data_IF_146508875079
#
_entry.id   IF_146508875079
#
_cell.length_a   1.000
_cell.length_b   1.000
_cell.length_c   1.000
_cell.angle_alpha   90.00
_cell.angle_beta   90.00
_cell.angle_gamma   90.00
#
_symmetry.space_group_name_H-M   'P 1'
#
loop_
_entity.id
_entity.type
_entity.pdbx_description
1 polymer ?
#
# COMPACT_ATOMS: atom_id res chain seq x y z
N UNK A 1 24.09 -22.54 13.01
CA UNK A 1 24.29 -20.90 13.74
C UNK A 1 23.39 -19.85 12.56
N UNK A 2 23.31 -20.26 11.20
CA UNK A 2 23.06 -19.80 10.15
C UNK A 2 20.84 -20.13 10.15
N UNK A 3 20.49 -21.35 10.04
CA UNK A 3 19.11 -21.85 10.36
C UNK A 3 18.46 -21.20 11.34
N UNK A 4 19.24 -20.67 12.48
CA UNK A 4 18.38 -20.36 13.65
C UNK A 4 18.05 -18.65 13.61
N UNK A 5 19.14 -17.89 12.35
CA UNK A 5 18.79 -16.74 12.24
C UNK A 5 17.79 -16.40 11.30
N UNK A 6 17.89 -17.42 10.69
CA UNK A 6 17.01 -17.28 9.56
C UNK A 6 15.23 -17.54 9.84
N UNK A 7 14.93 -18.37 10.99
CA UNK A 7 14.20 -18.73 11.63
C UNK A 7 13.34 -17.83 12.38
N UNK A 8 14.58 -16.67 13.02
CA UNK A 8 14.13 -15.62 13.94
C UNK A 8 13.68 -14.36 13.17
N UNK A 9 14.17 -14.36 11.93
CA UNK A 9 13.51 -13.24 11.15
C UNK A 9 12.03 -13.34 10.11
N UNK A 10 12.01 -14.95 10.47
CA UNK A 10 10.60 -15.43 9.75
C UNK A 10 9.52 -15.29 11.21
N UNK A 11 9.85 -15.02 12.22
CA UNK A 11 8.92 -15.01 13.24
C UNK A 11 8.69 -13.49 14.05
N UNK A 12 9.46 -12.27 13.58
CA UNK A 12 9.37 -11.26 13.73
C UNK A 12 8.44 -10.49 13.00
N UNK A 13 8.23 -11.37 11.97
CA UNK A 13 6.74 -10.53 11.23
C UNK A 13 5.37 -11.50 11.57
N UNK A 14 5.50 -12.10 12.15
CA UNK A 14 4.17 -13.30 13.09
C UNK A 14 3.19 -12.27 13.41
N UNK A 15 3.49 -11.59 14.18
CA UNK A 15 2.57 -10.96 15.21
C UNK A 15 2.10 -9.44 14.24
N UNK A 16 2.93 -9.02 13.41
CA UNK A 16 2.86 -7.98 12.27
C UNK A 16 1.38 -8.55 11.20
N UNK A 17 1.57 -9.67 10.69
CA UNK A 17 0.76 -10.57 10.04
C UNK A 17 -0.60 -10.91 10.46
N UNK A 18 -0.77 -11.40 12.11
CA UNK A 18 -1.54 -11.62 12.58
C UNK A 18 -2.12 -10.46 13.27
N UNK A 19 -1.86 -9.29 13.41
CA UNK A 19 -2.62 -8.39 13.57
C UNK A 19 -3.31 -7.40 12.32
N UNK A 20 -2.56 -7.58 10.93
CA UNK A 20 -3.21 -7.03 9.68
C UNK A 20 -4.67 -7.97 9.22
N UNK A 21 -4.43 -9.81 9.96
CA UNK A 21 -5.55 -10.44 9.49
C UNK A 21 -6.44 -10.08 10.33
N UNK A 22 -6.10 -9.81 11.60
CA UNK A 22 -7.41 -9.32 12.78
C UNK A 22 -8.01 -7.96 12.44
N UNK A 23 -7.21 -7.08 11.50
CA UNK A 23 -8.16 -5.58 11.40
C UNK A 23 -8.49 -5.88 9.98
N UNK A 24 -8.12 -7.05 9.04
CA UNK A 24 -9.03 -7.52 7.79
C UNK A 24 -9.99 -8.09 8.44
N UNK A 25 -10.80 -8.64 9.31
CA UNK A 25 -11.78 -9.37 9.96
C UNK A 25 -12.58 -8.17 10.53
N UNK A 26 -12.30 -6.83 10.78
CA UNK A 26 -13.43 -6.02 11.21
C UNK A 26 -13.42 -4.47 10.70
N UNK A 27 -13.90 -5.70 9.25
CA UNK A 27 -13.91 -4.68 7.96
C UNK A 27 -15.11 -3.29 8.21
N UNK A 28 -16.21 -3.26 9.53
CA UNK A 28 -17.18 -2.02 9.40
C UNK A 28 -16.91 -0.93 10.45
N UNK A 29 -15.24 -1.38 10.97
CA UNK A 29 -14.95 -0.52 11.95
C UNK A 29 -13.59 0.61 11.60
N UNK A 30 -13.55 0.45 9.95
CA UNK A 30 -12.27 1.29 9.58
C UNK A 30 -13.09 2.84 9.51
N UNK A 31 -12.15 3.81 10.12
CA UNK A 31 -12.88 5.42 9.89
C UNK A 31 -11.72 6.15 9.55
N UNK A 32 -11.30 6.22 8.23
CA UNK A 32 -10.39 6.89 8.21
C UNK A 32 -10.29 8.42 8.30
N UNK A 33 -9.51 9.09 8.80
CA UNK A 33 -8.97 10.86 8.50
C UNK A 33 -9.16 11.48 6.97
N UNK A 34 -10.15 11.18 6.53
CA UNK A 34 -10.25 11.85 5.09
C UNK A 34 -9.64 13.38 4.64
N UNK A 35 -10.53 13.89 5.41
CA UNK A 35 -9.42 15.65 5.98
C UNK A 35 -8.21 15.41 5.56
N UNK A 36 -8.19 15.02 6.37
CA UNK A 36 -6.13 14.94 6.73
C UNK A 36 -5.33 14.74 5.24
N UNK A 37 -5.88 13.45 4.79
CA UNK A 37 -5.77 12.98 3.68
C UNK A 37 -5.61 13.71 2.43
N UNK A 38 -7.38 14.55 1.97
CA UNK A 38 -7.40 15.13 0.95
C UNK A 38 -6.62 16.32 1.13
N UNK A 39 -6.69 17.15 2.10
CA UNK A 39 -5.84 18.35 2.19
C UNK A 39 -4.49 18.24 1.38
N UNK A 40 -4.08 16.82 1.30
CA UNK A 40 -2.48 16.73 0.25
C UNK A 40 -2.73 16.17 -1.02
N UNK A 41 -3.30 16.18 -1.33
CA UNK A 41 -3.94 15.57 -2.89
C UNK A 41 -4.25 16.55 -3.65
N UNK A 42 -4.38 16.35 -4.88
CA UNK A 42 -4.95 16.91 -6.00
C UNK A 42 -6.18 16.65 -6.29
N UNK A 43 -6.97 17.37 -7.42
CA UNK A 43 -8.60 16.92 -7.47
C UNK A 43 -8.12 15.13 -8.03
N UNK A 44 -7.20 15.07 -9.61
CA UNK A 44 -7.42 13.79 -9.96
C UNK A 44 -6.78 12.54 -8.78
N UNK A 45 -5.86 12.60 -8.15
CA UNK A 45 -5.13 12.41 -6.41
C UNK A 45 -6.40 12.07 -5.85
N UNK A 46 -7.15 13.09 -5.42
CA UNK A 46 -8.59 12.78 -4.34
C UNK A 46 -9.64 11.98 -4.90
N UNK A 47 -9.68 11.70 -6.03
CA UNK A 47 -10.71 11.34 -6.91
C UNK A 47 -10.38 9.84 -6.74
N UNK A 48 -8.73 9.23 -6.89
CA UNK A 48 -8.60 8.27 -7.02
C UNK A 48 -8.93 7.88 -5.67
N UNK A 49 -8.31 8.29 -4.58
CA UNK A 49 -8.41 7.71 -2.98
C UNK A 49 -9.80 7.82 -2.72
N UNK A 50 -10.96 8.78 -3.13
CA UNK A 50 -12.00 8.37 -2.21
C UNK A 50 -12.38 7.23 -3.17
N UNK A 51 -12.31 6.29 -4.45
CA UNK A 51 -12.68 5.13 -4.37
C UNK A 51 -11.66 3.84 -3.97
N UNK A 52 -11.06 3.94 -3.27
CA UNK A 52 -10.19 2.95 -2.14
C UNK A 52 -11.13 2.48 -1.45
N UNK A 53 -11.03 1.12 -0.90
CA UNK A 53 -11.67 0.68 0.15
C UNK A 53 -10.94 1.58 1.41
N UNK A 54 -12.19 1.42 2.33
CA UNK A 54 -11.95 2.23 3.51
C UNK A 54 -10.60 1.72 4.72
N UNK A 55 -10.97 0.45 4.37
CA UNK A 55 -9.53 -0.01 5.06
C UNK A 55 -7.95 -0.06 4.64
N UNK A 56 -7.97 -0.01 3.07
CA UNK A 56 -7.21 0.47 2.49
C UNK A 56 -6.53 1.86 2.29
N UNK A 57 -7.63 2.97 2.42
CA UNK A 57 -7.56 4.12 2.83
C UNK A 57 -6.84 4.94 4.33
N UNK A 58 -7.24 3.84 5.13
CA UNK A 58 -7.00 4.07 6.74
C UNK A 58 -5.48 3.45 6.97
N UNK A 59 -5.08 2.00 5.88
CA UNK A 59 -3.66 1.77 5.90
C UNK A 59 -2.73 2.56 5.46
N UNK A 60 -3.05 3.24 3.92
CA UNK A 60 -2.14 4.13 3.38
C UNK A 60 -2.15 5.61 4.56
N UNK A 61 -3.53 6.23 5.34
CA UNK A 61 -3.29 7.13 6.33
C UNK A 61 -2.18 6.87 7.30
N UNK A 62 -2.36 5.51 7.62
CA UNK A 62 -0.77 4.84 8.69
C UNK A 62 0.32 5.07 8.18
N UNK A 63 0.66 4.82 7.14
CA UNK A 63 2.00 4.86 6.73
C UNK A 63 2.17 6.23 6.22
N UNK A 64 1.34 6.72 5.70
CA UNK A 64 1.69 8.47 5.43
C UNK A 64 2.27 9.29 6.45
N UNK A 65 1.03 9.12 7.96
CA UNK A 65 0.94 9.65 8.83
C UNK A 65 2.66 9.24 9.69
N UNK A 66 2.83 7.97 9.82
CA UNK A 66 4.55 7.66 9.68
C UNK A 66 5.48 7.99 9.32
N UNK A 67 5.41 8.33 8.33
CA UNK A 67 6.60 8.60 7.47
C UNK A 67 6.52 10.45 8.23
N UNK A 68 5.31 10.78 7.55
CA UNK A 68 5.56 12.56 8.10
C UNK A 68 5.83 12.40 9.51
N UNK A 69 5.71 11.89 10.71
CA UNK A 69 5.95 12.15 11.59
C UNK A 69 8.06 11.80 12.12
N UNK A 70 8.63 10.98 11.32
CA UNK A 70 9.69 10.70 11.20
C UNK A 70 10.23 11.83 10.18
N UNK A 71 9.79 11.90 8.92
CA UNK A 71 10.46 13.05 8.25
C UNK A 71 9.14 14.47 8.12
N UNK A 72 9.49 15.79 8.67
CA UNK A 72 8.61 16.45 8.46
C UNK A 72 8.91 17.14 7.20
N UNK A 73 9.97 16.94 6.63
CA UNK A 73 10.66 17.59 4.98
C UNK A 73 10.24 16.81 3.82
N UNK A 74 9.44 15.72 4.06
CA UNK A 74 8.97 14.84 3.26
C UNK A 74 8.30 15.88 2.23
N UNK A 75 8.83 15.16 0.76
CA UNK A 75 8.16 15.96 -0.31
C UNK A 75 6.73 15.79 -0.53
N UNK A 76 5.93 16.53 -1.07
CA UNK A 76 4.33 16.85 -1.18
C UNK A 76 4.14 15.88 -2.03
N UNK A 77 4.93 14.95 -2.97
CA UNK A 77 4.38 13.86 -3.90
C UNK A 77 4.95 12.41 -2.77
N UNK A 78 5.68 12.55 -2.24
CA UNK A 78 5.93 11.55 -1.36
C UNK A 78 4.82 10.82 -0.24
N UNK A 79 4.02 12.01 0.32
CA UNK A 79 3.16 11.64 0.95
C UNK A 79 1.61 11.54 0.34
N UNK A 80 1.82 12.20 -0.63
CA UNK A 80 0.64 11.68 -1.70
C UNK A 80 0.83 10.38 -2.47
N UNK A 81 1.72 10.18 -2.55
CA UNK A 81 2.11 8.21 -2.96
C UNK A 81 2.20 7.56 -1.60
N UNK A 82 2.27 7.89 -0.84
CA UNK A 82 1.89 7.15 0.47
C UNK A 82 0.51 6.96 0.74
N UNK A 83 -0.37 7.85 0.44
CA UNK A 83 -1.66 8.11 0.52
C UNK A 83 -2.30 6.89 -0.40
N UNK A 84 -1.62 7.12 -1.79
CA UNK A 84 -1.97 6.12 -2.72
C UNK A 84 -1.67 5.20 -3.68
N UNK A 85 -0.15 4.40 -2.36
CA UNK A 85 0.38 3.20 -3.07
C UNK A 85 -0.62 2.26 -3.66
N UNK A 86 -1.56 1.81 -2.51
CA UNK A 86 -2.11 0.73 -2.91
C UNK A 86 -3.38 1.05 -3.63
N UNK A 87 -3.74 2.20 -4.05
CA UNK A 87 -4.90 3.01 -5.66
C UNK A 87 -5.41 1.32 -5.96
N UNK A 88 -4.20 0.92 -6.44
CA UNK A 88 -4.71 -0.31 -7.65
C UNK A 88 -5.55 -1.05 -7.02
N UNK A 89 -5.47 -1.66 -5.94
CA UNK A 89 -6.54 -2.65 -5.45
C UNK A 89 -7.95 -2.59 -5.25
N UNK A 90 -8.22 -1.12 -5.83
CA UNK A 90 -9.56 -0.75 -6.26
C UNK A 90 -10.29 -1.40 -7.37
N UNK A 91 -9.39 -1.40 -8.22
CA UNK A 91 -9.91 -2.18 -9.70
C UNK A 91 -10.46 -3.32 -9.58
N UNK A 92 -10.30 -4.01 -8.84
CA UNK A 92 -11.06 -5.30 -8.13
C UNK A 92 -10.77 -5.60 -6.83
N UNK A 93 -12.33 -5.47 -6.08
CA UNK A 93 -12.91 -4.89 -4.76
C UNK A 93 -12.35 -7.09 -4.27
N UNK A 94 -11.62 -6.58 -3.06
CA UNK A 94 -11.50 -8.17 -2.49
C UNK A 94 -13.02 -8.62 -1.57
N UNK A 95 -13.21 -9.68 -1.79
CA UNK A 95 -14.19 -10.45 -0.47
C UNK A 95 -12.84 -10.24 0.54
N UNK A 96 -13.48 -10.45 2.00
CA UNK A 96 -12.50 -10.70 3.32
C UNK A 96 -11.72 -12.19 2.87
N UNK A 97 -12.23 -12.79 2.62
CA UNK A 97 -11.76 -14.66 2.25
C UNK A 97 -10.54 -14.24 1.49
N UNK A 98 -11.04 -13.63 -0.04
CA UNK A 98 -9.75 -13.18 -1.09
C UNK A 98 -8.67 -12.49 -0.42
N UNK A 99 -8.91 -11.79 0.63
CA UNK A 99 -7.82 -10.81 1.50
C UNK A 99 -7.32 -11.57 1.97
N UNK A 100 -7.97 -12.44 3.18
CA UNK A 100 -7.00 -13.39 3.95
C UNK A 100 -6.23 -14.45 2.87
N UNK A 101 -6.80 -15.50 2.17
CA UNK A 101 -6.18 -15.97 0.81
C UNK A 101 -5.29 -15.72 0.64
N UNK A 102 -5.28 -14.53 -0.64
CA UNK A 102 -4.14 -14.11 -1.06
C UNK A 102 -3.32 -12.93 -0.09
N UNK A 103 -3.34 -12.49 1.37
CA UNK A 103 -2.32 -12.30 2.47
C UNK A 103 -1.49 -13.98 2.93
N UNK A 104 -1.92 -14.57 2.77
CA UNK A 104 -1.03 -16.27 2.88
C UNK A 104 -0.51 -16.32 1.76
N UNK A 105 -0.44 -15.87 0.60
CA UNK A 105 0.14 -16.52 -0.58
C UNK A 105 2.05 -15.97 -0.26
N UNK A 106 2.65 -16.55 -0.46
CA UNK A 106 4.21 -15.17 -1.01
C UNK A 106 4.30 -14.38 -2.08
N UNK A 107 4.36 -13.27 -2.10
CA UNK A 107 4.20 -12.00 -3.37
C UNK A 107 5.19 -12.60 -4.42
N UNK A 108 6.04 -13.05 -4.38
CA UNK A 108 7.31 -13.86 -5.27
C UNK A 108 6.20 -14.89 -6.23
N UNK A 109 5.00 -15.73 -5.67
CA UNK A 109 4.42 -16.68 -6.22
C UNK A 109 3.38 -15.97 -6.65
N UNK A 110 2.59 -14.73 -5.63
CA UNK A 110 1.28 -14.40 -6.25
C UNK A 110 1.60 -13.48 -7.99
N UNK A 111 2.79 -13.27 -8.08
CA UNK A 111 2.67 -12.42 -9.29
C UNK A 111 2.71 -13.51 -10.83
N UNK A 112 2.55 -14.82 -10.88
CA UNK A 112 2.81 -15.30 -11.57
C UNK A 112 1.25 -16.30 -11.27
N UNK A 113 0.90 -16.46 -10.46
CA UNK A 113 -0.62 -16.84 -10.70
C UNK A 113 -1.94 -16.10 -11.08
N UNK A 114 -2.32 -16.06 -12.61
CA UNK A 114 -3.06 -15.49 -13.12
C UNK A 114 -4.83 -15.55 -12.41
N UNK A 115 -4.37 -15.84 -11.48
CA UNK A 115 -5.82 -16.00 -10.55
C UNK A 115 -6.23 -14.42 -9.78
N UNK A 116 -7.32 -14.04 -10.66
CA UNK A 116 -8.01 -12.85 -9.55
C UNK A 116 -6.99 -12.18 -8.68
N UNK A 117 -7.69 -12.33 -7.60
CA UNK A 117 -7.22 -11.52 -6.14
C UNK A 117 -5.48 -11.65 -6.18
N UNK A 118 -4.38 -12.35 -6.89
CA UNK A 118 -2.90 -12.81 -6.59
C UNK A 118 -2.89 -11.84 -7.29
N UNK A 119 -3.57 -11.89 -9.24
CA UNK A 119 -2.59 -10.94 -10.17
C UNK A 119 -2.81 -9.53 -9.41
N UNK A 120 -3.94 -8.96 -9.07
CA UNK A 120 -4.10 -7.56 -8.77
C UNK A 120 -3.17 -7.36 -7.98
N UNK A 121 -2.95 -8.05 -6.19
CA UNK A 121 -1.83 -8.03 -5.60
C UNK A 121 -0.71 -7.61 -6.07
N UNK A 122 0.06 -8.90 -7.53
CA UNK A 122 0.76 -8.56 -8.12
C UNK A 122 1.40 -7.19 -9.02
N UNK A 123 0.27 -6.71 -9.27
CA UNK A 123 0.46 -5.81 -10.47
C UNK A 123 -0.52 -4.41 -9.70
N UNK A 124 -1.24 -4.02 -8.37
CA UNK A 124 -1.33 -3.27 -8.16
C UNK A 124 -0.52 -1.90 -8.22
N UNK A 125 0.89 -1.83 -8.21
CA UNK A 125 1.64 -0.85 -8.40
C UNK A 125 1.46 0.24 -9.66
N UNK A 126 1.62 -1.29 -11.04
CA UNK A 126 1.67 -0.31 -12.15
C UNK A 126 0.23 -0.09 -12.81
N UNK A 127 -1.04 -0.71 -12.10
CA UNK A 127 -1.91 -0.60 -12.44
C UNK A 127 -2.97 0.55 -11.61
N UNK A 128 -2.02 0.92 -10.18
CA UNK A 128 -2.03 2.22 -9.51
C UNK A 128 -1.35 3.44 -10.64
N UNK A 129 -0.67 3.20 -10.54
CA UNK A 129 0.24 4.47 -11.61
C UNK A 129 -0.71 4.70 -13.13
N UNK A 130 -1.35 3.40 -13.65
CA UNK A 130 -1.79 4.09 -14.74
C UNK A 130 -3.48 4.57 -14.17
N UNK A 131 -4.10 4.55 -13.40
CA UNK A 131 -5.42 5.04 -12.70
C UNK A 131 -4.81 6.58 -12.45
N UNK A 132 -3.64 6.79 -11.87
CA UNK A 132 -3.52 8.13 -11.39
C UNK A 132 -2.61 8.84 -12.46
N UNK A 133 -2.34 8.80 -13.60
CA UNK A 133 -1.80 9.08 -15.02
C UNK A 133 -3.27 9.73 -15.27
N UNK A 134 -4.22 9.15 -15.54
CA UNK A 134 -5.65 8.82 -16.14
C UNK A 134 -6.28 9.96 -15.27
N UNK A 135 -5.84 9.75 -14.30
CA UNK A 135 -7.18 10.77 -13.28
C UNK A 135 -6.28 12.31 -13.32
N UNK A 136 -5.04 12.51 -14.27
CA UNK A 136 -4.42 13.64 -13.64
C UNK A 136 -3.71 14.43 -12.67
N UNK A 137 -2.86 12.63 -11.55
CA UNK A 137 -1.87 12.74 -11.16
C UNK A 137 -1.12 13.72 -11.05
N UNK A 138 -0.34 14.14 -10.05
CA UNK A 138 1.60 14.63 -10.45
C UNK A 138 1.99 13.47 -10.68
N UNK A 139 3.00 13.49 -11.45
CA UNK A 139 3.59 12.58 -12.59
C UNK A 139 4.45 11.82 -11.83
N UNK A 140 5.05 12.80 -10.63
CA UNK A 140 6.36 12.14 -9.69
C UNK A 140 5.26 10.86 -8.48
N UNK A 141 3.94 11.61 -8.51
CA UNK A 141 3.10 10.80 -7.82
C UNK A 141 3.15 9.37 -7.99
N UNK A 142 2.71 9.16 -9.28
CA UNK A 142 2.34 8.00 -10.27
C UNK A 142 3.27 7.04 -10.40
N UNK A 143 4.91 7.86 -10.23
CA UNK A 143 6.28 6.81 -10.77
C UNK A 143 6.12 6.53 -9.02
N UNK A 144 6.27 7.29 -8.06
CA UNK A 144 6.53 6.54 -6.77
C UNK A 144 5.20 5.70 -6.64
N UNK A 145 4.31 5.52 -6.76
CA UNK A 145 2.83 4.43 -6.77
C UNK A 145 3.84 3.28 -7.23
N UNK A 146 4.01 3.13 -8.53
CA UNK A 146 4.66 2.37 -9.75
C UNK A 146 5.84 1.62 -9.29
N UNK A 147 6.83 2.03 -8.20
CA UNK A 147 8.06 1.58 -7.75
C UNK A 147 8.05 1.30 -6.36
N UNK A 148 7.28 1.67 -5.07
CA UNK A 148 6.92 1.00 -4.21
C UNK A 148 7.12 -0.17 -4.13
N UNK A 149 7.04 -1.41 -4.66
CA UNK A 149 7.37 -2.78 -4.10
C UNK A 149 9.10 -2.86 -5.03
N UNK A 150 9.23 -1.67 -5.83
CA UNK A 150 10.84 -2.24 -6.32
C UNK A 150 11.34 -0.99 -6.42
N UNK A 151 11.63 -0.27 -5.66
CA UNK A 151 12.28 1.29 -5.63
C UNK A 151 13.88 1.33 -6.55
N UNK A 152 14.12 0.27 -6.57
CA UNK A 152 15.28 0.64 -7.06
C UNK A 152 16.41 1.30 -6.93
N UNK A 153 16.94 2.45 -7.68
CA UNK A 153 17.91 3.28 -6.63
C UNK A 153 17.22 4.79 -6.09
N UNK A 154 15.55 4.60 -6.10
CA UNK A 154 14.89 5.82 -5.99
C UNK A 154 14.87 6.23 -4.67
N UNK A 155 15.30 6.68 -4.10
CA UNK A 155 15.22 7.06 -2.12
C UNK A 155 14.10 7.20 -1.88
N UNK A 156 13.04 8.32 -2.74
CA UNK A 156 11.99 8.29 -2.13
C UNK A 156 10.82 6.94 -2.17
N UNK A 157 10.98 6.27 -3.31
CA UNK A 157 10.56 4.65 -3.35
C UNK A 157 10.28 3.88 -2.61
N UNK A 158 12.12 3.85 -1.83
CA UNK A 158 12.86 3.23 -1.00
C UNK A 158 11.97 3.71 0.56
N UNK A 159 11.83 4.58 0.74
CA UNK A 159 11.09 5.37 1.84
C UNK A 159 9.82 4.84 1.92
N UNK A 160 9.11 5.22 0.75
CA UNK A 160 7.14 4.54 0.92
C UNK A 160 7.81 3.27 1.07
N UNK A 161 8.93 2.04 0.23
CA UNK A 161 8.60 0.75 0.53
C UNK A 161 8.66 0.29 2.37
N UNK A 162 9.51 1.16 2.59
CA UNK A 162 9.93 0.77 3.85
C UNK A 162 8.89 0.99 5.24
N UNK A 163 8.30 2.07 4.99
CA UNK A 163 6.79 2.50 5.34
C UNK A 163 5.95 1.86 5.34
N UNK A 164 5.39 0.98 4.22
CA UNK A 164 4.42 0.25 4.15
C UNK A 164 4.59 -1.35 4.45
N UNK A 165 6.06 -1.40 4.65
CA UNK A 165 6.38 -2.62 5.63
C UNK A 165 6.35 -2.77 6.70
N UNK A 166 6.39 -1.27 7.56
CA UNK A 166 6.18 -1.40 8.84
C UNK A 166 4.81 -1.40 9.53
N UNK A 167 3.75 -1.06 8.62
CA UNK A 167 2.30 -1.08 9.28
C UNK A 167 1.99 -2.04 8.37
#
# INVERSE_FOLDING_TARGET
>A
MLLAMFLSQKLIGLPAKLRRLSRSLTATQACPDDAWALARLNAGEARVYAGMDPRDREHALRVTQGLHAELPAASAELLAAALLHDCGKQLRPYCVWERVGAGLVPGRLARWLPLGPLWVRGQHPELGARLLRAAGARARVAELVERHHRPGTDTEAALLHRYDNLE
#
